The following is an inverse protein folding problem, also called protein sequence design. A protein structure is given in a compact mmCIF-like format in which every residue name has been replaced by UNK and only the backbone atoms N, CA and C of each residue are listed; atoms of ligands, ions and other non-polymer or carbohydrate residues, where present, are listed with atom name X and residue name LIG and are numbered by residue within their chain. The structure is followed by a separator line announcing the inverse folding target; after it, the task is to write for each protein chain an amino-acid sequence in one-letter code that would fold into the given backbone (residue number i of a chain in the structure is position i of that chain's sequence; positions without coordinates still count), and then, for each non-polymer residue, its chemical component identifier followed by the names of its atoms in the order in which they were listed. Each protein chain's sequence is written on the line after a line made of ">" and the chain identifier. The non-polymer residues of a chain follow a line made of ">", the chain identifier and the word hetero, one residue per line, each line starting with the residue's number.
data_IF_193799410164
#
_entry.id   IF_193799410164
#
_cell.length_a   1.000
_cell.length_b   1.000
_cell.length_c   1.000
_cell.angle_alpha   90.00
_cell.angle_beta   90.00
_cell.angle_gamma   90.00
#
_symmetry.space_group_name_H-M   'P 1'
#
loop_
_entity.id
_entity.type
_entity.pdbx_description
1 polymer ?
#
# COMPACT_ATOMS: atom_id res chain seq x y z
N UNK A 1 -14.70 -6.48 -0.37
CA UNK A 1 -13.40 -6.51 -0.95
C UNK A 1 -13.17 -5.42 -0.76
N UNK A 2 -12.94 -4.31 0.21
CA UNK A 2 -12.37 -2.89 0.35
C UNK A 2 -11.52 -2.51 2.02
N UNK A 3 -10.53 -3.18 2.23
CA UNK A 3 -9.68 -3.04 3.08
C UNK A 3 -8.51 -1.96 2.87
N UNK A 4 -8.70 -1.15 1.68
CA UNK A 4 -7.34 -0.04 0.94
C UNK A 4 -8.01 1.27 1.57
N UNK A 5 -8.41 1.30 3.18
CA UNK A 5 -7.97 2.95 3.54
C UNK A 5 -8.35 2.45 5.03
N UNK A 6 -6.80 2.64 5.54
CA UNK A 6 -6.32 2.53 6.76
C UNK A 6 -5.23 3.14 7.48
N UNK A 7 -5.43 4.35 7.46
CA UNK A 7 -4.86 5.08 8.50
C UNK A 7 -5.85 6.52 9.25
N UNK A 8 -5.77 5.38 10.57
CA UNK A 8 -7.03 5.89 11.30
C UNK A 8 -5.95 6.53 12.36
N UNK A 9 -6.20 7.45 12.59
CA UNK A 9 -5.59 8.84 13.81
C UNK A 9 -5.94 9.85 13.66
N UNK A 10 -6.34 10.07 12.12
CA UNK A 10 -6.61 11.69 11.64
C UNK A 10 -6.93 11.57 10.64
N UNK A 11 -7.94 11.17 10.02
CA UNK A 11 -8.52 11.37 9.01
C UNK A 11 -7.66 11.62 7.47
N UNK A 12 -6.37 11.36 7.13
CA UNK A 12 -5.95 11.28 5.86
C UNK A 12 -5.52 10.36 5.56
N UNK A 13 -6.76 9.11 4.61
CA UNK A 13 -6.55 8.33 4.12
C UNK A 13 -5.09 8.03 2.71
N UNK A 14 -3.82 7.86 3.20
CA UNK A 14 -2.62 7.59 2.14
C UNK A 14 -2.79 6.27 1.66
N UNK A 15 -2.85 6.20 -0.20
CA UNK A 15 -2.58 4.89 -0.22
C UNK A 15 -0.98 4.82 -0.87
N UNK A 16 -0.73 3.75 -0.16
CA UNK A 16 0.44 2.98 -0.08
C UNK A 16 0.57 2.47 -1.57
N UNK A 17 2.01 2.78 -2.49
CA UNK A 17 1.98 2.02 -3.67
C UNK A 17 3.83 1.09 -3.13
N UNK A 18 3.40 0.15 -3.71
CA UNK A 18 5.17 -0.60 -3.06
C UNK A 18 5.66 -0.86 -4.97
N UNK A 19 6.53 0.03 -5.09
CA UNK A 19 7.21 -0.08 -6.75
C UNK A 19 8.02 -1.10 -6.74
N UNK A 20 8.73 -1.18 -5.37
CA UNK A 20 9.68 -2.32 -5.51
C UNK A 20 9.95 -3.22 -4.25
N UNK A 21 10.08 -4.50 -3.96
CA UNK A 21 9.84 -4.50 -2.91
C UNK A 21 10.84 -4.28 -1.41
N UNK A 22 10.42 -3.75 -0.66
CA UNK A 22 11.21 -3.39 0.47
C UNK A 22 11.48 -4.69 1.80
N UNK A 23 12.79 -4.86 2.37
CA UNK A 23 12.85 -5.52 3.12
C UNK A 23 12.76 -4.90 4.23
N UNK A 24 11.62 -5.67 5.13
CA UNK A 24 11.12 -5.06 6.84
C UNK A 24 12.17 -4.91 7.67
N UNK A 25 13.60 -5.57 7.31
CA UNK A 25 14.82 -5.76 8.30
C UNK A 25 15.39 -4.63 7.70
N UNK A 26 15.32 -3.60 6.54
CA UNK A 26 16.28 -2.19 5.97
C UNK A 26 15.06 -0.98 6.71
N UNK A 27 14.16 -1.17 6.81
CA UNK A 27 13.36 -0.07 7.44
C UNK A 27 13.60 0.71 9.24
N UNK A 28 14.14 1.37 9.22
CA UNK A 28 14.74 2.11 10.36
C UNK A 28 13.89 1.67 11.35
N UNK A 29 14.29 1.06 12.56
CA UNK A 29 13.10 1.13 13.94
C UNK A 29 12.10 2.38 14.31
N UNK A 30 12.62 3.45 14.06
CA UNK A 30 12.24 4.95 13.79
C UNK A 30 11.16 5.13 12.68
N UNK A 31 10.51 4.42 12.35
CA UNK A 31 9.34 4.37 11.58
C UNK A 31 8.33 3.15 12.29
N UNK A 32 7.72 3.89 12.76
CA UNK A 32 7.07 3.29 13.71
C UNK A 32 5.27 3.09 12.58
N UNK A 33 5.42 3.80 11.96
CA UNK A 33 4.19 3.95 11.37
C UNK A 33 4.47 3.05 9.99
N UNK A 34 5.66 3.28 9.07
CA UNK A 34 5.74 2.16 7.94
C UNK A 34 5.75 1.19 8.49
N UNK A 35 6.54 0.54 9.27
CA UNK A 35 6.37 -0.51 9.64
C UNK A 35 5.56 -1.57 10.24
N UNK A 36 4.17 -0.60 10.70
CA UNK A 36 2.47 -1.12 10.76
C UNK A 36 2.04 -1.17 9.62
N UNK A 37 2.01 -0.32 8.73
CA UNK A 37 1.83 -0.48 7.33
C UNK A 37 2.38 -1.36 6.47
N UNK A 38 3.49 -2.08 6.45
CA UNK A 38 4.30 -3.30 5.83
C UNK A 38 3.63 -4.28 6.96
N UNK A 39 3.14 -4.58 8.13
CA UNK A 39 2.42 -5.31 8.92
C UNK A 39 1.46 -5.93 8.42
N UNK A 40 0.28 -4.66 8.15
CA UNK A 40 -0.96 -4.78 7.93
C UNK A 40 -1.32 -5.40 6.29
N UNK A 41 0.14 -5.56 5.90
CA UNK A 41 0.01 -5.39 4.09
C UNK A 41 -1.17 -4.66 2.86
N UNK A 42 -1.80 -3.83 3.63
CA UNK A 42 -2.86 -2.71 2.95
C UNK A 42 -2.05 -2.07 1.82
N UNK A 43 -0.82 -2.64 0.91
CA UNK A 43 -0.45 -2.02 0.15
C UNK A 43 -0.81 -2.47 -0.50
N UNK A 44 -0.52 -1.40 -2.43
CA UNK A 44 -0.61 -2.11 -3.67
C UNK A 44 0.50 -2.51 -4.32
N UNK A 45 0.89 -3.68 -4.54
CA UNK A 45 2.14 -3.60 -5.41
C UNK A 45 2.09 -3.69 -6.50
N UNK A 46 3.05 -3.00 -7.01
CA UNK A 46 3.10 -2.53 -8.88
C UNK A 46 3.62 -4.08 -9.27
N UNK A 47 2.67 -4.51 -9.94
CA UNK A 47 3.51 -5.84 -10.90
C UNK A 47 4.43 -5.48 -11.98
N UNK A 48 5.44 -6.59 -11.83
CA UNK A 48 6.69 -6.52 -12.50
C UNK A 48 6.00 -7.01 -14.52
N UNK A 49 5.04 -7.74 -14.12
CA UNK A 49 3.71 -8.64 -15.17
C UNK A 49 2.75 -7.35 -15.41
N UNK A 50 3.21 -6.97 -17.37
CA UNK A 50 2.22 -6.08 -17.40
C UNK A 50 0.69 -6.37 -18.12
N UNK A 51 0.62 -7.68 -18.04
CA UNK A 51 -0.43 -8.01 -18.30
C UNK A 51 -1.64 -8.23 -16.50
N UNK A 52 -0.77 -7.61 -15.32
CA UNK A 52 -1.18 -7.55 -13.98
C UNK A 52 -1.34 -5.85 -14.09
N UNK A 53 -0.90 -4.98 -14.86
CA UNK A 53 -0.58 -3.90 -14.68
C UNK A 53 -2.75 -3.15 -14.92
N UNK A 54 -3.61 -3.84 -15.34
CA UNK A 54 -4.71 -3.90 -15.74
C UNK A 54 -5.22 -3.55 -14.41
N UNK A 55 -4.97 -4.86 -13.62
CA UNK A 55 -6.02 -5.04 -12.66
C UNK A 55 -4.81 -3.80 -11.53
N UNK A 56 -4.14 -3.55 -11.55
CA UNK A 56 -3.49 -2.52 -10.60
C UNK A 56 -4.22 -1.38 -10.70
N UNK A 57 -4.13 -1.23 -11.72
CA UNK A 57 -5.10 0.44 -12.24
C UNK A 57 -6.49 0.10 -11.85
N UNK A 58 -7.12 -0.76 -11.90
CA UNK A 58 -8.47 -0.72 -11.25
C UNK A 58 -8.46 -0.84 -10.27
N UNK A 59 -7.92 -1.42 -9.19
CA UNK A 59 -7.30 -1.84 -7.63
C UNK A 59 -7.36 -0.17 -7.26
N UNK A 60 -6.16 0.94 -8.29
CA UNK A 60 -5.82 2.14 -7.11
C UNK A 60 -7.06 3.07 -7.88
N UNK A 61 -7.50 2.67 -9.01
CA UNK A 61 -8.78 3.86 -8.62
C UNK A 61 -9.91 3.55 -8.03
N UNK A 62 -10.12 2.14 -7.60
CA UNK A 62 -10.77 1.76 -6.90
C UNK A 62 -10.31 2.40 -5.91
N UNK A 63 -9.35 2.46 -5.15
CA UNK A 63 -8.66 3.04 -3.68
C UNK A 63 -9.02 4.37 -3.69
N UNK A 64 -8.96 5.33 -4.92
CA UNK A 64 -9.02 6.80 -4.80
C UNK A 64 -10.48 7.30 -4.92
N UNK A 65 -11.20 6.22 -5.66
CA UNK A 65 -12.74 6.94 -5.95
C UNK A 65 -13.44 6.33 -4.30
N UNK A 66 -12.87 5.12 -3.65
CA UNK A 66 -13.35 4.68 -2.18
C UNK A 66 -13.18 5.86 -1.34
#
# INVERSE_FOLDING_TARGET
>A
FSHFRLFDENNDAAILILLEPIDKKAIPQRFCKLRKIMNTKTYLEWPVDETQQEGFWLNLRAAIRS
#
